data_IF_438524006314
#
_entry.id   IF_438524006314
#
_cell.length_a   1.000
_cell.length_b   1.000
_cell.length_c   1.000
_cell.angle_alpha   90.00
_cell.angle_beta   90.00
_cell.angle_gamma   90.00
#
_symmetry.space_group_name_H-M   'P 1'
#
loop_
_entity.id
_entity.type
_entity.pdbx_description
1 polymer ?
#
# COMPACT_ATOMS: atom_id res chain seq x y z
N UNK A 1 -14.23 -18.32 -17.60
CA UNK A 1 -13.03 -17.83 -17.08
C UNK A 1 -12.33 -17.42 -17.59
N UNK A 2 -12.01 -16.21 -17.58
CA UNK A 2 -11.09 -15.05 -18.00
C UNK A 2 -9.90 -14.88 -17.26
N UNK A 3 -8.86 -15.80 -17.88
CA UNK A 3 -7.82 -15.49 -17.04
C UNK A 3 -6.65 -14.07 -17.43
N UNK A 4 -6.83 -13.69 -16.13
CA UNK A 4 -6.11 -12.59 -15.98
C UNK A 4 -4.79 -13.21 -15.72
N UNK A 5 -3.80 -13.48 -16.72
CA UNK A 5 -2.55 -13.89 -16.67
C UNK A 5 -1.32 -12.85 -16.39
N UNK A 6 -0.39 -12.62 -15.75
CA UNK A 6 0.53 -13.37 -15.03
C UNK A 6 -0.16 -13.84 -13.69
N UNK A 7 -1.69 -13.61 -13.31
CA UNK A 7 -2.08 -13.92 -12.29
C UNK A 7 -2.29 -15.12 -11.37
N UNK A 8 -1.72 -15.47 -9.99
CA UNK A 8 -2.10 -16.69 -9.28
C UNK A 8 -3.63 -17.01 -9.94
N UNK A 9 -4.02 -18.60 -9.89
CA UNK A 9 -4.88 -19.02 -10.26
C UNK A 9 -6.23 -18.74 -9.37
N UNK A 10 -5.76 -18.89 -8.27
CA UNK A 10 -6.71 -18.96 -6.78
C UNK A 10 -7.56 -17.64 -6.73
N UNK A 11 -6.72 -16.64 -7.36
CA UNK A 11 -7.30 -14.94 -7.27
C UNK A 11 -8.76 -14.91 -8.09
N UNK A 12 -8.62 -15.61 -9.27
CA UNK A 12 -8.98 -15.22 -10.67
C UNK A 12 -10.41 -15.10 -10.33
N UNK A 13 -11.10 -16.71 -9.62
CA UNK A 13 -12.41 -16.17 -9.15
C UNK A 13 -12.94 -15.18 -8.51
N UNK A 14 -12.38 -14.76 -7.41
CA UNK A 14 -12.58 -12.93 -7.00
C UNK A 14 -12.29 -11.99 -7.05
N UNK A 15 -11.84 -12.15 -8.49
CA UNK A 15 -10.97 -10.82 -9.07
C UNK A 15 -12.43 -10.32 -10.90
N UNK A 16 -12.82 -12.05 -11.05
CA UNK A 16 -14.08 -11.68 -11.76
C UNK A 16 -15.63 -11.22 -10.97
N UNK A 17 -15.80 -11.46 -9.82
CA UNK A 17 -16.74 -11.18 -8.80
C UNK A 17 -16.89 -9.67 -8.46
N UNK A 18 -15.59 -9.41 -8.17
CA UNK A 18 -14.55 -7.91 -8.41
C UNK A 18 -15.46 -7.09 -9.36
N UNK A 19 -14.93 -7.63 -10.31
CA UNK A 19 -15.19 -6.62 -11.83
C UNK A 19 -16.40 -6.79 -11.71
N UNK A 20 -17.17 -7.82 -11.99
CA UNK A 20 -18.75 -7.56 -12.48
C UNK A 20 -19.32 -7.30 -11.33
N UNK A 21 -19.00 -6.87 -10.32
CA UNK A 21 -19.84 -6.35 -9.51
C UNK A 21 -19.81 -5.03 -9.19
N UNK A 22 -18.63 -4.37 -9.37
CA UNK A 22 -18.15 -3.15 -9.29
C UNK A 22 -18.53 -2.46 -10.81
N UNK A 23 -18.74 -2.94 -12.02
CA UNK A 23 -19.63 -2.71 -13.07
C UNK A 23 -20.56 -2.64 -12.88
N UNK A 24 -21.44 -3.72 -11.98
CA UNK A 24 -22.99 -2.75 -12.21
C UNK A 24 -23.33 -2.53 -11.20
N UNK A 25 -22.63 -1.94 -10.03
CA UNK A 25 -22.69 -0.79 -9.38
C UNK A 25 -22.21 0.26 -9.64
N UNK A 26 -21.08 0.36 -10.63
CA UNK A 26 -20.86 2.13 -11.32
C UNK A 26 -22.03 2.09 -12.26
N UNK A 27 -21.65 1.14 -13.19
CA UNK A 27 -22.95 1.28 -14.63
C UNK A 27 -21.86 2.23 -16.12
N UNK A 28 -22.66 3.27 -16.66
CA UNK A 28 -21.98 4.44 -16.85
C UNK A 28 -20.44 5.05 -16.22
N UNK A 29 -20.40 5.05 -14.91
CA UNK A 29 -18.99 5.76 -14.46
C UNK A 29 -17.89 4.76 -14.19
N UNK A 30 -17.93 3.23 -14.34
CA UNK A 30 -16.74 2.68 -14.28
C UNK A 30 -15.98 2.99 -15.64
N UNK A 31 -14.76 3.35 -15.12
CA UNK A 31 -13.72 3.36 -16.23
C UNK A 31 -12.50 2.85 -16.59
N UNK A 32 -11.98 2.10 -15.52
CA UNK A 32 -11.08 1.05 -14.97
C UNK A 32 -11.03 0.43 -13.88
N UNK A 33 -10.71 -0.59 -13.76
CA UNK A 33 -9.83 -1.33 -12.66
C UNK A 33 -8.56 -1.96 -12.69
N UNK A 34 -7.51 -1.48 -11.85
CA UNK A 34 -6.43 -2.58 -11.63
C UNK A 34 -6.32 -2.64 -10.27
N UNK A 35 -4.71 -3.70 -10.48
CA UNK A 35 -4.43 -3.98 -9.11
C UNK A 35 -3.39 -3.72 -8.77
N UNK A 36 -2.52 -3.59 -7.45
CA UNK A 36 -1.68 -2.62 -6.92
C UNK A 36 -0.46 -3.71 -5.78
N UNK A 37 0.22 -2.97 -5.46
CA UNK A 37 0.49 -4.09 -4.11
C UNK A 37 1.36 -5.06 -4.51
N UNK A 38 1.28 -6.34 -3.81
CA UNK A 38 2.15 -7.23 -4.17
C UNK A 38 2.19 -8.27 -4.97
N UNK A 39 0.66 -7.95 -5.75
CA UNK A 39 0.54 -8.50 -7.23
C UNK A 39 1.00 -8.24 -8.24
N UNK A 40 0.88 -7.04 -8.20
CA UNK A 40 1.83 -5.72 -9.19
C UNK A 40 3.12 -5.61 -8.93
N UNK A 41 3.62 -5.61 -7.82
CA UNK A 41 5.45 -6.39 -7.62
C UNK A 41 5.76 -7.20 -7.30
N UNK A 42 5.21 -8.18 -8.12
CA UNK A 42 5.62 -9.67 -8.43
C UNK A 42 5.79 -10.60 -7.23
N UNK A 43 5.34 -10.48 -5.72
CA UNK A 43 6.08 -11.25 -4.58
C UNK A 43 4.39 -11.14 -3.55
N UNK A 44 3.39 -11.28 -3.85
CA UNK A 44 2.29 -12.11 -3.75
C UNK A 44 2.13 -13.72 -3.55
N UNK A 45 1.29 -13.86 -2.41
CA UNK A 45 1.87 -15.23 -1.59
C UNK A 45 0.19 -15.10 -0.80
N UNK A 46 0.03 -16.27 0.10
CA UNK A 46 -0.95 -16.58 0.66
C UNK A 46 -1.70 -15.96 1.95
N UNK A 47 -0.23 -14.87 2.44
CA UNK A 47 -0.52 -14.22 3.78
C UNK A 47 -1.21 -12.94 3.35
N UNK A 48 -0.43 -12.41 1.49
CA UNK A 48 -0.88 -11.23 1.20
C UNK A 48 -2.40 -10.73 1.00
N UNK A 49 -2.64 -9.73 0.86
CA UNK A 49 -3.87 -8.75 0.40
C UNK A 49 -4.06 -8.79 -1.01
N UNK A 50 -5.13 -8.26 -1.55
CA UNK A 50 -5.01 -8.00 -2.95
C UNK A 50 -5.71 -6.88 -3.20
N UNK A 51 -4.87 -5.76 -3.26
CA UNK A 51 -5.00 -4.23 -3.44
C UNK A 51 -5.44 -3.98 -4.73
N UNK A 52 -6.91 -3.23 -5.18
CA UNK A 52 -7.29 -3.06 -6.21
C UNK A 52 -7.59 -0.85 -6.46
N UNK A 53 -7.85 -0.76 -7.68
CA UNK A 53 -7.72 0.42 -7.34
C UNK A 53 -9.10 1.07 -8.11
N UNK A 54 -9.94 1.31 -7.99
CA UNK A 54 -11.47 1.61 -9.11
C UNK A 54 -11.26 3.11 -9.92
N UNK A 55 -11.04 2.85 -10.92
CA UNK A 55 -11.56 4.27 -11.65
C UNK A 55 -12.47 4.87 -11.93
N UNK A 56 -13.37 6.04 -11.20
CA UNK A 56 -14.52 6.64 -11.75
C UNK A 56 -14.12 7.94 -12.73
N UNK A 57 -15.26 8.25 -13.46
CA UNK A 57 -15.52 9.02 -14.31
C UNK A 57 -15.49 10.64 -13.13
N UNK A 58 -16.75 10.24 -12.54
CA UNK A 58 -16.44 11.56 -11.39
C UNK A 58 -16.93 11.07 -10.12
N UNK A 59 -16.90 11.78 -8.84
CA UNK A 59 -16.80 11.40 -7.79
C UNK A 59 -18.05 10.26 -6.97
N UNK A 60 -17.75 9.50 -6.37
CA UNK A 60 -18.95 8.90 -5.76
C UNK A 60 -20.14 9.51 -5.10
N UNK A 61 -21.63 9.17 -5.67
CA UNK A 61 -22.67 9.63 -4.71
C UNK A 61 -23.06 8.85 -3.75
N UNK A 62 -23.89 9.58 -2.76
CA UNK A 62 -23.98 8.58 -1.56
C UNK A 62 -24.90 6.99 -1.94
N UNK A 63 -25.73 7.55 -3.31
CA UNK A 63 -26.77 5.99 -3.61
C UNK A 63 -25.57 4.94 -4.65
N UNK A 64 -24.65 5.29 -4.99
CA UNK A 64 -23.40 4.67 -5.85
C UNK A 64 -22.75 4.03 -4.80
N UNK A 65 -22.02 4.76 -3.47
CA UNK A 65 -21.52 4.34 -2.36
C UNK A 65 -22.04 2.94 -1.43
N UNK A 66 -23.32 3.37 -1.47
CA UNK A 66 -24.29 2.29 -0.93
C UNK A 66 -24.68 0.62 -1.70
N UNK A 67 -24.51 1.15 -2.96
CA UNK A 67 -24.46 -0.40 -3.89
C UNK A 67 -23.15 -0.56 -3.70
N UNK A 68 -22.06 -0.04 -4.01
CA UNK A 68 -20.45 -0.17 -3.61
C UNK A 68 -20.50 -1.27 -2.52
N UNK A 69 -21.12 -0.69 -0.94
CA UNK A 69 -20.54 -1.20 0.05
C UNK A 69 -21.30 -2.60 0.34
N UNK A 70 -22.98 -2.63 -0.40
CA UNK A 70 -23.73 -3.61 -0.49
C UNK A 70 -23.10 -4.56 -1.65
N UNK A 71 -22.24 -4.50 -2.09
CA UNK A 71 -21.33 -5.71 -3.09
C UNK A 71 -20.19 -5.96 -2.58
N UNK A 72 -19.69 -5.53 -2.39
CA UNK A 72 -18.18 -5.89 -1.20
C UNK A 72 -19.09 -6.68 0.06
N UNK A 73 -19.82 -6.62 1.20
CA UNK A 73 -20.32 -7.25 2.03
C UNK A 73 -20.90 -8.53 1.49
N UNK A 74 -21.32 -8.71 0.17
CA UNK A 74 -21.68 -9.87 -0.75
C UNK A 74 -20.25 -10.77 -0.75
N UNK A 75 -19.31 -9.93 -1.48
CA UNK A 75 -18.16 -10.49 -1.50
C UNK A 75 -17.23 -11.24 -0.73
N UNK A 76 -17.33 -10.41 0.45
CA UNK A 76 -16.50 -10.87 1.63
C UNK A 76 -17.11 -12.49 2.44
N UNK A 77 -18.63 -12.25 2.14
CA UNK A 77 -19.42 -13.74 2.68
C UNK A 77 -19.19 -15.23 1.47
N UNK A 78 -18.60 -15.30 0.32
CA UNK A 78 -17.93 -15.81 -0.72
C UNK A 78 -17.48 -17.06 -0.11
N UNK A 79 -17.21 -18.25 -0.35
CA UNK A 79 -16.32 -19.18 -0.18
C UNK A 79 -15.51 -19.21 -1.35
N UNK A 80 -14.79 -18.03 -1.19
CA UNK A 80 -13.36 -17.87 -2.27
C UNK A 80 -12.80 -17.75 -1.38
N UNK A 81 -11.32 -18.10 -2.13
CA UNK A 81 -9.77 -17.46 -1.27
C UNK A 81 -9.93 -15.95 -1.32
N UNK A 82 -9.23 -15.58 -0.36
CA UNK A 82 -8.86 -13.96 -0.20
C UNK A 82 -9.96 -13.36 -0.20
N UNK A 83 -11.72 -13.66 -0.15
CA UNK A 83 -12.91 -12.82 -0.09
C UNK A 83 -12.72 -11.66 0.93
N UNK A 84 -12.09 -12.12 2.18
CA UNK A 84 -11.48 -10.67 3.23
C UNK A 84 -10.21 -10.43 3.20
N UNK A 85 -9.68 -10.67 1.94
CA UNK A 85 -8.29 -10.15 2.15
C UNK A 85 -8.01 -8.97 0.78
N UNK A 86 -9.64 -7.89 0.58
CA UNK A 86 -9.85 -7.26 -0.81
C UNK A 86 -9.44 -5.66 0.54
N UNK A 87 -7.97 -5.25 -0.58
CA UNK A 87 -7.87 -3.66 -0.09
C UNK A 87 -8.02 -2.84 -0.89
N UNK A 88 -8.61 -1.78 -0.90
CA UNK A 88 -8.91 -0.80 -2.12
C UNK A 88 -9.71 0.14 -2.29
N UNK A 89 -9.62 1.17 -3.03
CA UNK A 89 -10.19 2.44 -3.52
C UNK A 89 -10.98 2.49 -4.62
N UNK A 90 -11.76 3.51 -4.51
CA UNK A 90 -12.58 3.93 -5.75
C UNK A 90 -11.92 5.62 -5.80
N UNK A 91 -11.30 6.01 -6.66
CA UNK A 91 -10.87 7.19 -6.91
C UNK A 91 -11.65 7.86 -8.66
N UNK A 92 -12.05 8.89 -8.43
CA UNK A 92 -12.52 9.59 -10.13
C UNK A 92 -11.32 10.00 -10.48
N UNK A 93 -11.37 10.40 -12.01
CA UNK A 93 -10.37 10.49 -13.07
C UNK A 93 -9.59 11.78 -13.06
N UNK A 94 -9.81 12.55 -12.01
CA UNK A 94 -9.42 14.07 -11.40
C UNK A 94 -8.84 13.51 -10.13
N UNK A 95 -9.30 12.66 -9.48
CA UNK A 95 -8.62 12.45 -7.84
C UNK A 95 -7.26 11.49 -8.23
N UNK A 96 -7.42 10.44 -9.51
CA UNK A 96 -6.18 9.80 -9.74
C UNK A 96 -5.53 10.58 -10.58
N UNK A 97 -5.23 11.25 -11.52
CA UNK A 97 -4.49 11.82 -12.00
C UNK A 97 -3.21 12.60 -11.27
N UNK A 98 -3.41 12.92 -10.29
CA UNK A 98 -2.37 13.42 -8.80
C UNK A 98 -2.89 13.91 -7.98
N UNK A 99 -1.98 14.01 -6.94
CA UNK A 99 -2.52 14.73 -5.74
C UNK A 99 -3.12 15.67 -5.55
N UNK A 100 -4.26 15.97 -5.33
CA UNK A 100 -5.06 17.55 -5.11
C UNK A 100 -5.96 17.60 -3.57
N UNK A 101 -4.78 18.68 -2.80
CA UNK A 101 -5.48 18.63 -1.36
C UNK A 101 -7.05 19.00 -1.37
N UNK A 102 -7.87 19.38 -2.70
CA UNK A 102 -9.21 19.55 -2.30
C UNK A 102 -9.78 18.02 -2.52
N UNK A 103 -9.36 17.10 -2.92
CA UNK A 103 -10.08 15.59 -3.72
C UNK A 103 -8.98 14.64 -2.76
N UNK A 104 -9.42 14.56 -1.58
CA UNK A 104 -8.65 13.61 -0.35
C UNK A 104 -9.36 12.52 -0.28
N UNK A 105 -10.79 12.76 0.02
CA UNK A 105 -11.93 12.04 0.35
C UNK A 105 -12.03 10.78 -0.51
N UNK A 106 -11.94 9.49 -0.29
CA UNK A 106 -12.72 8.45 -1.46
C UNK A 106 -12.88 7.22 -0.53
N UNK A 107 -14.16 6.54 -1.11
CA UNK A 107 -14.59 5.26 -0.46
C UNK A 107 -13.18 4.11 -0.95
N UNK A 108 -13.02 3.82 0.68
CA UNK A 108 -12.19 2.50 0.85
C UNK A 108 -12.44 1.40 1.60
N UNK A 109 -11.92 0.42 1.14
CA UNK A 109 -12.06 -1.01 1.56
C UNK A 109 -10.87 -1.62 2.42
N UNK A 110 -10.72 -1.99 3.76
CA UNK A 110 -9.62 -2.32 4.42
C UNK A 110 -9.90 -4.27 4.22
N UNK A 111 -8.46 -4.88 4.50
CA UNK A 111 -8.60 -6.40 4.37
C UNK A 111 -9.67 -6.57 5.77
N UNK A 112 -9.98 -7.42 5.85
CA UNK A 112 -11.18 -7.56 7.31
C UNK A 112 -12.24 -9.10 7.46
N UNK A 113 -12.40 -9.26 8.00
CA UNK A 113 -14.01 -10.68 7.72
C UNK A 113 -14.99 -9.50 7.95
N UNK A 114 -15.07 -8.06 9.08
CA UNK A 114 -16.03 -7.11 9.34
C UNK A 114 -15.94 -6.31 8.50
N UNK A 115 -14.85 -5.72 7.92
CA UNK A 115 -14.58 -4.39 6.91
C UNK A 115 -15.58 -3.88 6.21
N UNK A 116 -15.82 -2.49 5.87
CA UNK A 116 -16.79 -2.38 5.12
C UNK A 116 -16.48 -1.22 4.41
N UNK A 117 -16.98 -0.73 3.53
CA UNK A 117 -16.44 0.76 2.81
C UNK A 117 -16.71 1.53 2.80
N UNK A 118 -15.76 2.82 3.47
CA UNK A 118 -15.91 3.71 3.98
C UNK A 118 -15.07 5.31 3.65
N UNK A 119 -15.53 6.30 3.72
CA UNK A 119 -14.83 7.16 3.27
C UNK A 119 -12.99 7.14 4.43
N UNK A 120 -12.27 7.21 3.16
CA UNK A 120 -10.79 7.60 4.04
C UNK A 120 -9.72 8.88 3.53
N UNK A 121 -9.14 9.65 3.95
CA UNK A 121 -8.10 10.56 3.47
C UNK A 121 -7.11 9.32 2.33
N UNK A 122 -7.01 9.89 1.44
CA UNK A 122 -5.65 9.57 0.86
C UNK A 122 -5.17 10.97 0.27
N UNK A 123 -3.16 10.81 1.47
CA UNK A 123 -3.01 11.92 1.54
C UNK A 123 -1.98 12.33 -0.01
N UNK A 124 -0.42 13.29 0.34
CA UNK A 124 0.27 12.81 -0.63
C UNK A 124 1.24 11.63 -0.18
N UNK A 125 1.24 11.03 0.59
CA UNK A 125 1.86 9.89 1.01
C UNK A 125 1.19 8.69 -0.10
N UNK A 126 -0.17 8.64 -0.82
CA UNK A 126 -0.52 7.69 -1.48
C UNK A 126 -0.30 8.04 -2.88
N UNK A 127 0.92 8.98 -3.24
CA UNK A 127 1.73 8.57 -4.65
C UNK A 127 2.54 7.37 -4.49
N UNK A 128 3.00 6.62 -3.41
CA UNK A 128 3.63 5.39 -3.74
C UNK A 128 2.35 4.41 -4.46
N UNK A 129 1.01 4.34 -4.24
CA UNK A 129 0.03 3.58 -5.19
C UNK A 129 0.24 4.28 -6.38
N UNK A 130 -0.23 5.54 -6.96
CA UNK A 130 0.20 6.00 -7.65
C UNK A 130 1.47 5.50 -9.07
N UNK A 131 2.18 5.56 -7.94
CA UNK A 131 3.15 5.13 -8.91
C UNK A 131 3.61 3.48 -9.21
N UNK A 132 3.45 2.86 -8.48
CA UNK A 132 2.79 1.13 -8.54
C UNK A 132 1.74 1.20 -9.99
N UNK A 133 0.69 1.77 -9.37
CA UNK A 133 -0.23 1.72 -10.61
C UNK A 133 0.23 2.31 -12.13
N UNK A 134 0.58 3.16 -12.18
CA UNK A 134 1.34 3.97 -12.89
C UNK A 134 2.55 2.43 -13.68
N UNK A 135 3.15 2.40 -13.59
CA UNK A 135 4.24 1.58 -13.80
C UNK A 135 4.40 0.06 -14.07
N UNK A 136 3.94 -0.62 -13.21
CA UNK A 136 3.74 -1.58 -12.76
C UNK A 136 2.08 -2.57 -12.96
N UNK A 137 0.80 -1.76 -12.60
CA UNK A 137 -0.03 -2.05 -12.05
C UNK A 137 -0.88 -3.04 -13.13
N UNK A 138 -1.69 -4.06 -12.48
CA UNK A 138 -2.07 -4.85 -13.43
C UNK A 138 -3.46 -4.44 -13.95
N UNK A 139 -4.25 -4.12 -14.95
CA UNK A 139 -4.78 -3.80 -15.23
C UNK A 139 -5.75 -4.83 -15.58
N UNK A 140 -6.71 -5.17 -15.08
CA UNK A 140 -7.89 -6.08 -15.10
C UNK A 140 -8.71 -5.22 -16.00
N UNK A 141 -9.27 -4.25 -16.68
CA UNK A 141 -9.96 -3.79 -17.78
C UNK A 141 -9.99 -2.71 -17.89
N UNK A 142 -9.82 -1.80 -19.41
CA UNK A 142 -10.24 -1.01 -20.51
C UNK A 142 -10.07 0.52 -19.89
N UNK A 143 -8.14 0.65 -19.52
CA UNK A 143 -7.83 1.46 -18.85
C UNK A 143 -6.30 1.59 -18.89
N UNK A 144 -5.56 2.26 -19.79
CA UNK A 144 -3.75 1.92 -19.22
C UNK A 144 -3.84 2.87 -17.98
N UNK A 145 -3.30 2.07 -17.57
CA UNK A 145 -3.86 3.18 -16.01
C UNK A 145 -2.52 4.31 -16.20
N UNK A 146 -1.13 3.94 -17.66
CA UNK A 146 0.05 4.90 -17.18
C UNK A 146 -0.88 6.44 -18.09
N UNK A 147 -1.97 6.50 -18.78
CA UNK A 147 -2.38 7.47 -18.90
C UNK A 147 -3.59 7.62 -18.41
N UNK A 148 -3.98 7.56 -16.74
CA UNK A 148 -4.93 8.24 -16.41
C UNK A 148 -4.04 8.57 -15.05
N UNK A 149 -2.49 8.23 -14.67
CA UNK A 149 -2.02 8.84 -13.64
C UNK A 149 -0.76 9.66 -14.55
N UNK A 150 -0.34 11.08 -13.98
CA UNK A 150 0.45 11.90 -14.39
C UNK A 150 1.78 11.13 -13.75
N UNK A 151 2.82 11.29 -14.51
CA UNK A 151 3.70 10.81 -14.19
C UNK A 151 4.35 11.22 -12.43
N UNK A 152 4.55 10.64 -11.90
CA UNK A 152 4.89 10.48 -10.26
C UNK A 152 6.53 10.54 -9.94
N UNK A 153 6.92 11.91 -9.65
CA UNK A 153 8.32 12.12 -9.90
C UNK A 153 9.37 11.40 -8.49
N UNK A 154 10.58 11.46 -8.36
CA UNK A 154 11.33 11.30 -7.44
C UNK A 154 11.10 11.72 -6.36
N UNK A 155 11.06 12.83 -6.08
CA UNK A 155 10.54 14.26 -4.85
C UNK A 155 9.16 13.57 -4.52
N UNK A 156 8.29 13.63 -5.52
CA UNK A 156 6.75 12.98 -5.34
C UNK A 156 7.20 11.71 -3.94
N UNK A 157 7.54 10.82 -4.26
CA UNK A 157 8.01 9.52 -3.57
C UNK A 157 8.42 9.70 -2.37
N UNK A 158 9.60 11.15 -2.20
CA UNK A 158 10.26 11.11 -1.48
C UNK A 158 9.62 11.52 -0.30
N UNK A 159 8.71 12.42 -0.44
CA UNK A 159 7.79 13.42 0.42
C UNK A 159 6.73 12.52 1.03
N UNK A 160 6.31 11.38 0.36
CA UNK A 160 5.28 10.21 0.66
C UNK A 160 5.92 9.56 1.87
N UNK A 161 7.19 9.83 1.08
CA UNK A 161 8.21 8.79 2.51
C UNK A 161 8.49 9.38 3.91
N UNK A 162 8.67 11.05 3.72
CA UNK A 162 9.38 11.67 4.98
C UNK A 162 7.56 11.54 5.64
N UNK A 163 6.53 11.52 4.83
CA UNK A 163 4.77 11.56 5.69
C UNK A 163 4.32 10.48 6.26
N UNK A 164 4.84 9.43 5.88
CA UNK A 164 5.21 8.39 6.22
C UNK A 164 5.96 7.56 7.56
N UNK A 165 7.09 8.36 7.43
CA UNK A 165 7.88 8.71 8.81
C UNK A 165 7.34 9.34 9.85
N UNK A 166 7.07 10.88 9.86
CA UNK A 166 6.20 11.91 10.29
C UNK A 166 4.35 11.46 11.10
N UNK A 167 3.92 11.18 10.21
CA UNK A 167 2.39 10.79 10.50
C UNK A 167 2.71 9.27 11.17
N UNK A 168 3.00 8.59 10.59
CA UNK A 168 2.66 6.60 11.17
C UNK A 168 3.93 6.43 11.70
N UNK A 169 5.01 6.37 11.70
CA UNK A 169 6.09 5.78 12.02
C UNK A 169 6.70 6.29 13.29
N UNK A 170 7.22 7.43 13.64
CA UNK A 170 7.12 8.54 14.69
C UNK A 170 6.54 8.46 15.79
N UNK A 171 5.05 8.13 15.68
CA UNK A 171 3.98 8.23 16.72
C UNK A 171 3.88 7.14 17.45
N UNK A 172 4.04 5.92 16.54
CA UNK A 172 4.32 4.13 17.03
C UNK A 172 5.67 4.46 18.14
N UNK A 173 6.07 5.28 18.36
CA UNK A 173 7.52 5.06 19.60
C UNK A 173 6.79 5.77 20.67
N UNK A 174 5.24 6.23 20.85
CA UNK A 174 4.60 6.58 21.58
C UNK A 174 3.64 5.51 21.99
N UNK A 175 3.15 4.39 21.32
CA UNK A 175 2.28 3.72 21.43
C UNK A 175 2.88 2.14 21.75
N UNK A 176 3.68 2.08 22.21
CA UNK A 176 4.59 0.57 21.82
C UNK A 176 3.29 -0.69 21.83
N UNK A 177 2.68 -0.24 22.39
CA UNK A 177 1.20 -1.56 23.37
C UNK A 177 0.56 -1.58 21.45
N UNK A 178 0.60 -0.89 20.59
CA UNK A 178 0.23 -1.51 18.92
C UNK A 178 1.14 -2.45 18.69
N UNK A 179 2.43 -2.58 18.82
CA UNK A 179 3.75 -3.35 18.65
C UNK A 179 3.43 -5.20 19.12
N UNK A 180 2.46 -5.28 20.10
CA UNK A 180 1.81 -6.67 20.80
C UNK A 180 1.37 -7.36 19.82
N UNK A 181 1.05 -7.09 18.85
CA UNK A 181 0.71 -7.85 17.63
C UNK A 181 1.80 -8.12 16.74
N UNK A 182 2.79 -9.58 16.27
CA UNK A 182 3.75 -9.79 15.67
C UNK A 182 3.08 -9.71 14.51
N UNK A 183 1.96 -9.73 13.96
CA UNK A 183 1.64 -9.56 12.29
C UNK A 183 2.11 -7.93 12.07
N UNK A 184 1.68 -6.92 13.19
CA UNK A 184 1.76 -5.50 12.83
C UNK A 184 2.91 -4.89 13.02
N UNK A 185 3.83 -5.67 14.37
CA UNK A 185 5.31 -5.52 14.40
C UNK A 185 6.06 -5.84 13.01
N UNK A 186 5.60 -6.90 12.56
CA UNK A 186 6.44 -7.56 11.11
C UNK A 186 6.00 -6.54 9.96
N UNK A 187 5.03 -6.17 10.42
CA UNK A 187 4.35 -5.06 9.03
C UNK A 187 5.02 -3.66 9.24
N UNK A 188 5.41 -3.39 10.53
CA UNK A 188 6.33 -2.13 10.44
C UNK A 188 7.75 -2.25 9.99
N UNK A 189 8.37 -3.30 10.28
CA UNK A 189 10.06 -3.07 9.75
C UNK A 189 9.91 -3.74 8.63
N UNK A 190 9.17 -4.52 8.39
CA UNK A 190 9.33 -4.50 6.60
C UNK A 190 8.94 -3.51 5.81
N UNK A 191 8.00 -2.12 6.28
CA UNK A 191 7.82 -1.09 5.43
C UNK A 191 8.29 -0.31 5.73
N UNK A 192 9.33 0.01 7.13
CA UNK A 192 10.53 0.67 6.83
C UNK A 192 11.72 0.59 5.94
N UNK A 193 12.15 -1.29 5.85
CA UNK A 193 12.74 -0.97 5.17
C UNK A 193 12.30 -0.44 3.61
N UNK A 194 11.35 -0.83 3.39
CA UNK A 194 11.03 0.07 1.92
C UNK A 194 11.00 1.11 2.09
N UNK A 195 10.51 1.96 2.98
CA UNK A 195 10.59 3.51 3.26
C UNK A 195 11.94 3.51 2.80
N UNK A 196 13.05 3.06 3.77
CA UNK A 196 14.54 3.06 3.12
C UNK A 196 14.80 2.87 1.76
N UNK A 197 14.37 2.33 1.34
CA UNK A 197 14.23 1.80 0.01
C UNK A 197 14.24 2.94 -0.85
N UNK A 198 12.86 3.21 -0.45
CA UNK A 198 12.18 4.36 -1.78
C UNK A 198 12.58 5.81 -1.56
N UNK A 199 13.17 6.21 -0.76
CA UNK A 199 14.07 7.27 -0.14
C UNK A 199 15.86 7.37 -1.12
N UNK A 200 16.06 5.85 -1.09
CA UNK A 200 17.21 6.10 -1.71
C UNK A 200 16.98 5.90 -3.04
N UNK A 201 16.12 5.16 -3.54
CA UNK A 201 16.03 4.95 -5.08
C UNK A 201 15.09 5.88 -5.84
N UNK A 202 14.23 6.32 -5.09
CA UNK A 202 12.83 6.84 -5.33
C UNK A 202 12.25 6.06 -6.76
N UNK A 203 12.29 4.68 -5.84
CA UNK A 203 11.35 3.22 -6.71
C UNK A 203 10.64 2.38 -5.43
N UNK A 204 9.68 1.82 -5.71
CA UNK A 204 9.17 1.24 -4.66
C UNK A 204 8.88 -0.30 -5.15
N UNK A 205 9.56 -1.13 -4.45
CA UNK A 205 9.79 -2.46 -4.39
C UNK A 205 9.14 -2.76 -3.54
N UNK A 206 8.67 -4.87 -3.17
CA UNK A 206 8.12 -5.65 -2.95
C UNK A 206 8.31 -5.71 -1.22
N UNK A 207 7.95 -5.92 -0.10
CA UNK A 207 8.93 -5.94 0.82
C UNK A 207 9.98 -6.82 1.59
N UNK A 208 9.67 -7.90 0.52
CA UNK A 208 10.68 -8.85 0.73
C UNK A 208 12.26 -8.89 -0.18
N UNK A 209 11.86 -7.84 -1.18
CA UNK A 209 13.29 -7.52 -2.04
C UNK A 209 13.98 -6.31 -0.92
N UNK A 210 13.01 -5.26 -0.59
CA UNK A 210 13.52 -4.40 0.58
C UNK A 210 14.49 -4.45 1.70
N UNK A 211 13.80 -5.95 1.93
CA UNK A 211 14.25 -6.23 3.24
C UNK A 211 15.45 -6.58 3.36
N UNK A 212 15.57 -7.93 1.96
CA UNK A 212 16.62 -8.34 1.30
C UNK A 212 18.30 -7.40 1.31
N UNK A 213 17.83 -6.00 0.51
CA UNK A 213 18.68 -5.11 0.32
C UNK A 213 18.74 -4.26 1.78
N UNK A 214 18.12 -4.39 2.58
CA UNK A 214 17.92 -3.49 3.80
C UNK A 214 19.09 -4.41 4.45
N UNK A 215 19.24 -5.65 4.51
CA UNK A 215 20.16 -6.47 5.29
C UNK A 215 21.89 -6.12 4.46
N UNK A 216 21.84 -5.59 3.48
CA UNK A 216 23.22 -5.36 3.16
C UNK A 216 23.89 -3.99 3.33
N UNK A 217 22.74 -3.24 3.31
CA UNK A 217 22.99 -1.91 3.80
C UNK A 217 23.12 -1.45 5.83
N UNK A 218 22.75 -2.10 6.16
CA UNK A 218 22.29 -1.71 7.89
C UNK A 218 23.02 -2.34 8.56
N UNK A 219 23.06 -1.86 9.80
CA UNK A 219 24.25 -2.92 10.62
C UNK A 219 23.42 -4.05 10.75
N UNK A 220 24.78 -5.05 10.83
CA UNK A 220 24.77 -6.53 11.13
C UNK A 220 23.28 -6.75 12.27
N UNK A 221 23.71 -6.12 13.20
CA UNK A 221 22.68 -6.28 14.24
C UNK A 221 21.07 -6.22 13.60
N UNK A 222 20.39 -5.91 12.84
CA UNK A 222 19.49 -5.28 12.04
C UNK A 222 18.98 -6.89 11.43
N UNK A 223 19.96 -7.54 11.24
CA UNK A 223 19.84 -8.87 9.96
C UNK A 223 18.36 -9.80 10.90
N UNK A 224 18.82 -9.86 12.11
CA UNK A 224 17.91 -11.09 12.86
C UNK A 224 16.37 -10.32 13.02
N UNK A 225 16.22 -9.30 13.40
CA UNK A 225 15.09 -8.79 13.52
C UNK A 225 14.49 -8.74 12.01
N UNK A 226 15.00 -7.96 11.17
CA UNK A 226 14.24 -8.27 9.76
C UNK A 226 13.74 -9.75 9.60
N UNK A 227 15.07 -10.73 9.34
CA UNK A 227 14.28 -12.03 9.40
C UNK A 227 13.39 -12.74 10.40
N UNK A 228 13.33 -12.20 11.32
CA UNK A 228 12.01 -12.21 12.03
C UNK A 228 10.80 -11.54 11.98
N UNK A 229 11.14 -10.70 11.60
CA UNK A 229 9.78 -10.36 10.77
C UNK A 229 9.60 -10.84 9.53
N UNK A 230 9.93 -11.30 8.99
CA UNK A 230 9.66 -11.91 7.50
C UNK A 230 9.14 -13.78 7.98
N UNK A 231 9.26 -13.85 9.19
CA UNK A 231 8.63 -14.79 9.09
C UNK A 231 7.71 -14.55 10.11
N UNK A 232 7.35 -13.71 11.18
CA UNK A 232 6.40 -13.20 11.82
C UNK A 232 5.19 -13.10 10.98
N UNK A 233 4.96 -12.35 9.67
CA UNK A 233 4.06 -12.31 8.95
C UNK A 233 3.46 -13.28 8.65
N UNK A 234 3.79 -14.41 8.47
CA UNK A 234 2.99 -15.94 8.70
C UNK A 234 2.15 -16.28 9.53
N UNK A 235 2.41 -15.33 10.94
CA UNK A 235 1.72 -16.44 11.97
C UNK A 235 1.67 -14.61 12.95
N UNK A 236 0.23 -13.93 12.15
CA UNK A 236 0.13 -12.68 12.48
C UNK A 236 -0.53 -12.46 13.64
N UNK A 237 -1.18 -13.18 14.06
CA UNK A 237 -1.90 -13.79 15.29
C UNK A 237 -1.48 -14.29 17.02
N UNK A 238 0.22 -14.36 16.75
CA UNK A 238 1.11 -14.30 17.78
C UNK A 238 1.71 -12.89 18.44
N UNK A 239 1.56 -12.92 19.53
CA UNK A 239 2.48 -12.14 20.63
C UNK A 239 3.78 -11.85 19.91
N UNK A 240 4.05 -10.57 19.88
CA UNK A 240 5.54 -10.10 20.14
C UNK A 240 5.74 -9.96 21.87
N UNK A 241 7.27 -10.43 21.94
CA UNK A 241 7.71 -10.50 23.21
C UNK A 241 8.23 -8.49 23.47
N UNK A 242 8.54 -8.97 24.58
CA UNK A 242 9.06 -7.31 25.07
C UNK A 242 10.30 -7.20 24.59
N UNK A 243 11.01 -7.90 24.07
CA UNK A 243 12.64 -7.63 23.09
C UNK A 243 12.00 -7.44 22.20
N UNK A 244 11.26 -8.35 21.48
CA UNK A 244 11.19 -7.70 20.10
C UNK A 244 10.59 -6.66 19.63
N UNK A 245 9.56 -5.81 21.04
CA UNK A 245 8.98 -4.86 20.82
C UNK A 245 10.00 -3.76 20.79
N UNK A 246 11.01 -3.79 21.95
CA UNK A 246 12.25 -2.83 22.18
C UNK A 246 12.82 -2.79 21.21
N UNK A 247 13.33 -4.17 20.09
CA UNK A 247 14.06 -4.05 19.03
C UNK A 247 13.29 -3.33 18.14
N UNK A 248 11.94 -3.34 17.56
CA UNK A 248 11.27 -3.00 16.82
C UNK A 248 11.37 -1.27 16.90
N UNK A 249 10.97 -1.33 18.21
CA UNK A 249 11.60 0.52 18.31
C UNK A 249 12.70 1.19 18.15
N UNK A 250 13.65 0.43 18.18
CA UNK A 250 15.13 0.96 18.03
C UNK A 250 15.23 0.99 16.69
N UNK A 251 14.90 -0.14 16.08
CA UNK A 251 14.79 0.25 14.70
C UNK A 251 14.03 1.50 13.75
N UNK A 252 12.88 1.44 14.24
CA UNK A 252 12.32 2.42 13.90
C UNK A 252 13.22 3.89 14.02
N UNK A 253 13.72 3.93 15.29
CA UNK A 253 14.39 5.16 15.58
C UNK A 253 15.28 5.58 14.65
N UNK A 254 15.99 4.19 14.54
CA UNK A 254 17.56 3.90 13.48
C UNK A 254 17.25 4.60 12.15
N UNK A 255 15.80 4.08 11.51
CA UNK A 255 15.41 4.53 10.02
C UNK A 255 14.65 5.90 9.96
N UNK A 256 14.31 6.68 11.44
CA UNK A 256 13.56 7.76 11.14
C UNK A 256 14.98 8.75 10.72
N UNK A 257 16.01 8.44 11.48
CA UNK A 257 17.44 8.78 11.86
C UNK A 257 18.17 9.06 10.60
N UNK A 258 18.41 7.97 9.95
CA UNK A 258 18.72 7.76 8.59
C UNK A 258 17.90 8.51 7.44
N UNK A 259 16.68 8.08 7.58
CA UNK A 259 16.08 9.23 6.45
C UNK A 259 16.21 10.52 6.75
N UNK A 260 16.21 11.12 7.94
CA UNK A 260 16.25 12.68 8.16
C UNK A 260 17.91 13.10 7.36
N UNK A 261 18.92 12.22 7.52
CA UNK A 261 20.06 12.81 6.67
C UNK A 261 19.93 12.69 5.11
N UNK A 262 19.04 11.66 4.61
CA UNK A 262 19.19 11.52 2.76
C UNK A 262 17.89 12.83 2.30
N UNK A 263 16.84 13.11 3.46
CA UNK A 263 16.48 14.00 3.08
C UNK A 263 17.11 15.58 3.42
N UNK A 264 18.00 15.72 4.12
CA UNK A 264 18.82 16.91 4.10
C UNK A 264 19.97 17.10 2.86
N UNK A 265 20.29 15.76 2.23
CA UNK A 265 20.91 16.20 1.40
C UNK A 265 20.40 16.38 0.01
N UNK A 266 19.07 16.14 -0.07
CA UNK A 266 18.11 16.49 -1.30
C UNK A 266 16.98 17.76 -1.04
N UNK A 267 17.77 18.08 -0.37
CA UNK A 267 17.21 19.68 -0.17
C UNK A 267 17.60 20.55 -1.40
N UNK A 268 17.16 21.94 -1.44
CA UNK A 268 17.28 22.52 -2.68
C UNK A 268 18.39 23.77 -2.02
N UNK A 269 18.32 23.51 -0.69
CA UNK A 269 19.58 24.61 -0.22
C UNK A 269 20.85 23.90 -0.04
N UNK A 270 20.96 22.47 -0.25
CA UNK A 270 22.39 21.61 -0.09
C UNK A 270 22.92 22.09 -1.85
N UNK A 271 22.59 22.29 -2.35
CA UNK A 271 22.92 22.54 -3.70
C UNK A 271 23.64 24.04 -3.95
N UNK A 272 23.14 24.77 -3.27
CA UNK A 272 23.34 26.15 -3.00
C UNK A 272 24.59 26.56 -2.60
N UNK A 273 25.49 25.60 -1.49
CA UNK A 273 26.52 25.61 -0.79
C UNK A 273 27.62 24.29 -1.41
N UNK A 274 26.92 23.74 -2.49
CA UNK A 274 28.29 23.17 -3.47
C UNK A 274 28.23 24.00 -4.87
N UNK A 275 28.23 24.85 -5.00
CA UNK A 275 28.48 25.95 -5.97
C UNK A 275 29.25 26.89 -5.83
#
# INVERSE_FOLDING_TARGET
MTNFLPLPLEVNPLLEELLKGVRVALGGQFVGLALDGSLANGDFDRDSDIDFVVVTKDEISPETFAALDKMHRRISKLALPFATQLEGSYLSRKAIWKHDPALTLHPNLERGENERLKWAEHGEDWAVHRFVLRERGITLEETDFKTLISPVLPDDLKRAMHLNMTEWAIPLLDTPATLASRGYASFVVLSLCRILYTLRYSDVVSKVVAARWAKTVLEARWTKLIDAAWEGRHNPDALSSPQEISETMDFIRTIVELSALDFSLSSPQAESERA
#
